data_IF_462613719852
#
_entry.id   IF_462613719852
#
_cell.length_a   1.000
_cell.length_b   1.000
_cell.length_c   1.000
_cell.angle_alpha   90.00
_cell.angle_beta   90.00
_cell.angle_gamma   90.00
#
_symmetry.space_group_name_H-M   'P 1'
#
loop_
_entity.id
_entity.type
_entity.pdbx_description
1 polymer ?
#
# COMPACT_ATOMS: atom_id res chain seq x y z
N UNK A 1 2.24 -26.28 24.88
CA UNK A 1 2.39 -25.77 23.49
C UNK A 1 1.83 -24.14 23.05
N UNK A 2 1.33 -23.53 24.36
CA UNK A 2 1.07 -22.33 24.66
C UNK A 2 2.19 -21.29 24.56
N UNK A 3 3.17 -21.71 25.32
CA UNK A 3 4.52 -21.02 25.37
C UNK A 3 5.74 -21.03 23.88
N UNK A 4 5.18 -22.23 23.64
CA UNK A 4 6.30 -22.29 22.32
C UNK A 4 5.44 -21.44 21.17
N UNK A 5 4.15 -20.81 20.85
CA UNK A 5 3.91 -19.96 20.10
C UNK A 5 4.00 -18.72 20.14
N UNK A 6 4.19 -18.41 21.24
CA UNK A 6 4.77 -17.06 21.92
C UNK A 6 6.34 -16.59 21.84
N UNK A 7 7.06 -17.71 21.95
CA UNK A 7 8.59 -17.85 21.53
C UNK A 7 8.68 -17.71 20.78
N UNK A 8 8.10 -17.96 19.33
CA UNK A 8 8.37 -18.37 18.09
C UNK A 8 7.84 -16.60 17.48
N UNK A 9 6.67 -16.13 18.02
CA UNK A 9 6.33 -14.78 17.24
C UNK A 9 7.46 -13.71 17.92
N UNK A 10 8.05 -13.68 19.05
CA UNK A 10 8.76 -12.73 19.58
C UNK A 10 10.15 -13.22 19.18
N UNK A 11 10.55 -14.67 18.78
CA UNK A 11 11.65 -15.07 17.61
C UNK A 11 11.33 -14.28 16.13
N UNK A 12 10.69 -13.87 15.34
CA UNK A 12 10.18 -13.26 13.95
C UNK A 12 10.40 -12.26 14.41
N UNK A 13 10.00 -11.44 15.54
CA UNK A 13 10.18 -10.07 15.79
C UNK A 13 11.18 -9.88 16.47
N UNK A 14 12.27 -10.62 16.66
CA UNK A 14 13.90 -10.28 16.87
C UNK A 14 14.71 -9.76 15.22
N UNK A 15 14.36 -10.74 14.76
CA UNK A 15 15.42 -11.06 13.84
C UNK A 15 14.69 -10.23 12.13
N UNK A 16 13.40 -9.86 12.27
CA UNK A 16 13.11 -9.02 11.55
C UNK A 16 12.86 -7.57 11.18
N UNK A 17 13.49 -6.91 12.63
CA UNK A 17 14.16 -5.53 12.15
C UNK A 17 15.18 -5.36 11.67
N UNK A 18 15.92 -6.25 10.93
CA UNK A 18 17.59 -6.13 10.49
C UNK A 18 17.08 -5.59 8.38
N UNK A 19 15.54 -6.09 8.22
CA UNK A 19 15.21 -6.34 6.62
C UNK A 19 14.42 -4.85 5.99
N UNK A 20 14.52 -3.90 6.72
CA UNK A 20 13.62 -2.25 6.73
C UNK A 20 14.61 -1.54 6.08
N UNK A 21 15.32 -2.04 5.62
CA UNK A 21 16.13 -1.08 4.39
C UNK A 21 14.84 -0.27 3.47
N UNK A 22 14.23 0.53 4.17
CA UNK A 22 13.79 1.59 2.91
C UNK A 22 14.90 2.51 2.33
N UNK A 23 14.87 1.81 0.93
CA UNK A 23 15.97 2.95 0.14
C UNK A 23 15.29 4.29 0.05
N UNK A 24 15.66 5.42 0.53
CA UNK A 24 15.43 7.00 0.72
C UNK A 24 14.50 7.47 -0.62
N UNK A 25 15.21 6.71 -1.89
CA UNK A 25 15.43 7.74 -2.93
C UNK A 25 13.83 7.54 -3.64
N UNK A 26 12.74 7.17 -3.14
CA UNK A 26 11.37 7.59 -3.22
C UNK A 26 10.23 8.41 -3.28
N UNK A 27 10.81 8.55 -2.16
CA UNK A 27 9.77 9.87 -1.12
C UNK A 27 10.61 11.12 -2.18
N UNK A 28 9.98 12.16 -3.01
CA UNK A 28 9.69 13.42 -3.46
C UNK A 28 10.53 12.86 -4.93
N UNK A 29 9.99 12.99 -5.82
CA UNK A 29 10.67 13.27 -7.24
C UNK A 29 8.59 13.61 -7.92
N UNK A 30 7.96 14.21 -7.52
CA UNK A 30 6.61 14.91 -8.04
C UNK A 30 7.00 16.72 -8.40
N UNK A 31 7.92 17.03 -8.74
CA UNK A 31 8.13 18.46 -9.05
C UNK A 31 7.60 18.29 -11.03
N UNK A 32 6.33 18.62 -10.71
CA UNK A 32 5.22 18.99 -11.57
C UNK A 32 6.04 20.06 -12.11
N UNK A 33 6.59 20.51 -13.33
CA UNK A 33 7.04 22.01 -13.85
C UNK A 33 5.75 22.53 -14.51
N UNK A 34 4.76 22.29 -14.52
CA UNK A 34 3.68 23.25 -15.27
C UNK A 34 2.66 23.45 -14.12
N UNK A 35 3.47 24.77 -13.11
CA UNK A 35 2.34 25.26 -12.60
C UNK A 35 2.49 26.72 -13.05
N UNK A 36 1.56 26.96 -14.06
CA UNK A 36 1.19 28.33 -13.98
C UNK A 36 0.24 28.62 -12.99
N UNK A 37 0.79 29.42 -11.97
CA UNK A 37 -0.08 30.24 -10.90
C UNK A 37 -1.37 29.70 -9.95
N UNK A 38 -0.32 28.61 -9.35
CA UNK A 38 -1.50 29.72 -7.86
C UNK A 38 -0.12 29.15 -6.77
N UNK A 39 0.08 30.49 -6.00
CA UNK A 39 0.48 30.57 -4.82
C UNK A 39 -0.14 29.51 -4.03
N UNK A 40 0.55 29.03 -2.79
CA UNK A 40 0.58 29.27 -1.73
C UNK A 40 1.16 27.83 -1.11
N UNK A 41 1.96 28.17 -0.25
CA UNK A 41 2.54 27.25 0.99
C UNK A 41 2.63 25.79 1.47
N UNK A 42 3.74 25.01 1.17
CA UNK A 42 4.23 24.19 2.33
C UNK A 42 4.90 25.25 3.19
N UNK A 43 4.16 24.79 4.46
CA UNK A 43 4.98 25.90 5.90
C UNK A 43 4.67 24.46 7.00
N UNK A 44 6.53 24.11 6.51
CA UNK A 44 6.89 23.78 8.01
C UNK A 44 5.84 24.35 9.09
N UNK A 45 5.83 24.22 10.23
CA UNK A 45 6.34 23.18 11.44
C UNK A 45 5.64 22.92 12.80
N UNK A 46 5.98 21.62 13.03
CA UNK A 46 6.35 21.38 14.78
C UNK A 46 5.27 21.93 15.82
N UNK A 47 4.86 20.77 16.37
CA UNK A 47 4.28 20.25 18.20
C UNK A 47 2.83 21.56 18.64
N UNK A 48 2.39 21.33 18.93
CA UNK A 48 1.59 21.90 20.75
C UNK A 48 0.60 20.33 20.70
N UNK A 49 0.43 20.26 21.97
CA UNK A 49 -0.50 18.83 23.15
C UNK A 49 -1.14 19.76 23.76
N UNK A 50 -3.06 19.00 23.63
CA UNK A 50 -3.55 19.04 24.91
C UNK A 50 -4.47 19.25 25.05
N UNK A 51 -5.74 18.24 25.13
CA UNK A 51 -7.15 18.37 25.93
C UNK A 51 -8.26 18.25 25.49
N UNK A 52 -8.45 17.05 25.62
CA UNK A 52 -10.13 16.95 26.25
C UNK A 52 -11.30 17.27 26.15
N UNK A 53 -12.59 16.61 25.54
CA UNK A 53 -13.14 15.68 25.93
C UNK A 53 -13.92 15.43 25.00
N UNK A 54 -15.11 14.52 24.54
CA UNK A 54 -16.11 13.77 24.37
C UNK A 54 -16.58 14.10 22.70
N UNK A 55 -16.43 13.28 21.98
CA UNK A 55 -17.13 13.48 21.05
C UNK A 55 -17.26 11.83 20.81
N UNK A 56 -18.91 11.30 21.01
CA UNK A 56 -19.72 9.92 20.63
C UNK A 56 -19.50 9.51 19.59
N UNK A 57 -19.02 8.13 19.59
CA UNK A 57 -18.70 6.89 18.46
C UNK A 57 -19.41 7.29 17.37
N UNK A 58 -18.07 7.50 16.96
CA UNK A 58 -18.13 6.63 14.97
C UNK A 58 -16.61 5.68 15.00
N UNK A 59 -16.60 4.76 15.35
CA UNK A 59 -15.47 3.61 14.90
C UNK A 59 -15.79 3.43 13.89
N UNK A 60 -15.79 4.44 12.83
CA UNK A 60 -15.26 4.18 11.89
C UNK A 60 -13.76 4.45 10.78
N UNK A 61 -12.62 3.48 12.26
CA UNK A 61 -11.47 3.39 11.45
C UNK A 61 -11.39 2.05 10.42
N UNK A 62 -11.77 2.08 9.47
CA UNK A 62 -12.46 1.59 8.57
C UNK A 62 -11.16 2.02 7.52
N UNK A 63 -9.70 1.94 7.07
CA UNK A 63 -9.53 1.43 5.57
C UNK A 63 -9.60 2.73 4.44
N UNK A 64 -10.14 3.94 5.18
CA UNK A 64 -10.51 5.12 4.09
C UNK A 64 -9.08 5.87 4.15
N UNK A 65 -7.79 5.28 3.40
CA UNK A 65 -7.36 6.26 3.18
C UNK A 65 -7.46 6.74 2.08
N UNK A 66 -8.47 7.51 1.11
CA UNK A 66 -8.69 7.62 0.38
C UNK A 66 -8.09 9.13 -0.29
N UNK A 67 -7.06 8.76 -0.83
CA UNK A 67 -6.15 9.77 -1.79
C UNK A 67 -7.21 9.66 -3.26
N UNK A 68 -7.83 11.24 -2.54
CA UNK A 68 -8.54 11.56 -3.97
C UNK A 68 -7.54 12.47 -4.21
N UNK A 69 -6.24 11.86 -5.06
CA UNK A 69 -5.84 12.84 -6.21
C UNK A 69 -6.53 12.95 -7.19
N UNK A 70 -6.65 14.12 -7.30
CA UNK A 70 -7.54 15.18 -8.69
C UNK A 70 -6.71 14.32 -9.82
N UNK A 71 -6.85 13.55 -10.46
CA UNK A 71 -6.00 13.30 -11.75
C UNK A 71 -5.99 14.51 -12.34
N UNK A 72 -4.71 15.40 -12.62
CA UNK A 72 -4.55 15.86 -14.16
C UNK A 72 -4.65 15.01 -14.89
N UNK A 73 -5.14 15.79 -15.99
CA UNK A 73 -5.54 15.01 -17.37
C UNK A 73 -4.45 14.86 -18.14
N UNK A 74 -4.15 13.93 -18.15
CA UNK A 74 -2.93 13.19 -18.74
C UNK A 74 -2.64 12.30 -19.71
N UNK A 75 -3.58 12.76 -21.18
CA UNK A 75 -3.73 12.51 -22.40
C UNK A 75 -2.83 10.99 -22.44
N UNK A 76 -3.50 9.89 -23.36
CA UNK A 76 -3.66 9.49 -24.83
C UNK A 76 -4.69 8.77 -25.18
N UNK A 77 -5.03 8.37 -23.86
CA UNK A 77 -6.22 6.91 -24.27
C UNK A 77 -7.48 7.30 -22.39
N UNK A 78 -8.14 7.66 -22.66
CA UNK A 78 -9.17 7.15 -21.55
C UNK A 78 -9.55 6.30 -20.70
N UNK A 79 -9.23 5.21 -21.13
CA UNK A 79 -9.32 3.33 -20.88
C UNK A 79 -8.08 2.98 -20.31
N UNK A 80 -6.78 4.08 -20.03
CA UNK A 80 -5.61 3.79 -20.13
C UNK A 80 -5.47 3.44 -18.07
N UNK A 81 -6.13 4.33 -17.74
CA UNK A 81 -6.44 3.68 -16.01
C UNK A 81 -7.59 2.77 -15.96
N UNK A 82 -8.17 2.67 -16.65
CA UNK A 82 -9.42 1.63 -16.71
C UNK A 82 -8.55 -0.17 -16.85
N UNK A 83 -7.60 0.03 -17.49
CA UNK A 83 -6.94 -1.27 -18.22
C UNK A 83 -5.59 -1.56 -17.02
N UNK A 84 -5.48 -0.73 -16.37
CA UNK A 84 -4.70 -0.07 -15.43
C UNK A 84 -5.16 -1.41 -14.48
N UNK A 85 -6.20 -0.74 -13.85
CA UNK A 85 -7.22 -1.50 -12.85
C UNK A 85 -7.38 -2.67 -13.13
N UNK A 86 -7.48 -3.60 -14.35
CA UNK A 86 -7.92 -4.29 -14.61
C UNK A 86 -6.59 -5.09 -14.77
N UNK A 87 -5.87 -4.73 -15.42
CA UNK A 87 -4.58 -5.97 -15.39
C UNK A 87 -3.48 -6.15 -13.66
N UNK A 88 -3.86 -5.05 -12.66
CA UNK A 88 -3.37 -5.32 -11.43
C UNK A 88 -4.33 -5.91 -10.80
N UNK A 89 -5.69 -5.98 -11.51
CA UNK A 89 -6.82 -7.37 -10.41
C UNK A 89 -6.26 -8.61 -10.72
N UNK A 90 -6.03 -9.05 -12.02
CA UNK A 90 -6.08 -10.32 -13.10
C UNK A 90 -4.79 -10.62 -12.69
N UNK A 91 -3.54 -9.85 -12.81
CA UNK A 91 -2.31 -10.23 -13.03
C UNK A 91 -0.93 -9.82 -12.06
N UNK A 92 -1.32 -9.07 -11.17
CA UNK A 92 -0.46 -8.28 -10.10
C UNK A 92 0.21 -9.68 -9.07
N UNK A 93 -1.37 -10.73 -8.64
CA UNK A 93 -0.53 -12.14 -8.51
C UNK A 93 0.26 -12.49 -6.72
N UNK A 94 0.20 -11.34 -6.28
CA UNK A 94 1.28 -11.09 -5.08
C UNK A 94 0.37 -11.14 -3.92
N UNK A 95 -1.15 -11.23 -4.11
CA UNK A 95 -1.96 -11.32 -3.04
C UNK A 95 -2.17 -12.65 -1.70
N UNK A 96 -1.37 -13.81 -2.43
CA UNK A 96 -1.13 -15.00 -1.70
C UNK A 96 0.30 -14.67 -0.31
N UNK A 97 1.35 -14.34 -1.21
CA UNK A 97 2.56 -13.43 -0.68
C UNK A 97 1.88 -12.48 1.00
N UNK A 98 1.79 -11.73 0.20
CA UNK A 98 0.86 -10.46 1.22
C UNK A 98 0.03 -10.88 2.11
N UNK A 99 -0.84 -12.21 1.98
CA UNK A 99 -1.87 -12.65 3.11
C UNK A 99 -0.50 -13.58 4.06
N UNK A 100 0.20 -14.00 3.95
CA UNK A 100 1.21 -14.73 4.94
C UNK A 100 1.85 -13.98 5.15
N UNK A 101 2.62 -12.87 4.62
CA UNK A 101 3.45 -11.91 5.24
C UNK A 101 2.08 -11.37 6.34
N UNK A 102 1.11 -10.91 6.24
CA UNK A 102 0.23 -10.47 7.46
C UNK A 102 0.30 -11.17 8.76
N UNK A 103 -0.19 -12.78 7.82
CA UNK A 103 -0.20 -13.93 8.93
C UNK A 103 1.29 -14.23 10.01
N UNK A 104 2.50 -13.90 9.07
CA UNK A 104 3.49 -14.25 10.19
C UNK A 104 4.24 -12.91 10.90
N UNK A 105 3.87 -11.49 10.13
CA UNK A 105 4.85 -10.37 10.83
C UNK A 105 3.57 -8.94 11.32
N UNK A 106 2.07 -9.96 11.24
CA UNK A 106 0.99 -9.29 11.42
C UNK A 106 0.99 -7.76 11.05
N UNK A 107 1.13 -6.56 11.93
CA UNK A 107 1.04 -5.37 11.86
C UNK A 107 2.44 -4.35 10.95
N UNK A 108 3.63 -4.75 11.03
CA UNK A 108 5.06 -4.55 10.76
C UNK A 108 4.64 -4.91 9.05
N UNK A 109 4.22 -6.17 8.27
CA UNK A 109 3.75 -6.66 7.36
C UNK A 109 2.88 -5.71 6.51
N UNK A 110 1.89 -4.97 7.43
CA UNK A 110 0.49 -3.53 7.15
C UNK A 110 1.53 -2.96 6.69
N UNK A 111 2.49 -1.80 7.21
CA UNK A 111 3.27 -1.13 7.04
C UNK A 111 3.99 -1.03 6.09
N UNK A 112 4.64 -2.35 5.69
CA UNK A 112 5.38 -3.06 5.33
C UNK A 112 4.72 -2.98 3.24
N UNK A 113 3.21 -3.37 3.27
CA UNK A 113 2.63 -3.50 2.49
C UNK A 113 2.51 -1.75 1.66
N UNK A 114 1.94 -0.68 2.97
CA UNK A 114 1.23 0.67 2.59
C UNK A 114 2.91 1.12 2.51
N UNK A 115 3.71 1.03 2.52
CA UNK A 115 4.95 1.61 2.23
C UNK A 115 5.47 1.08 0.24
N UNK A 116 5.17 -0.34 0.00
CA UNK A 116 5.80 -0.71 -1.49
C UNK A 116 4.84 -0.25 -2.41
N UNK A 117 5.65 0.54 -3.39
CA UNK A 117 5.66 0.81 -4.69
C UNK A 117 5.43 -0.22 -6.01
N UNK A 118 4.41 -0.79 -5.70
CA UNK A 118 4.24 -1.94 -6.95
C UNK A 118 4.32 -1.41 -8.07
N UNK A 119 5.07 -2.00 -9.15
CA UNK A 119 5.07 -1.82 -10.65
C UNK A 119 4.99 -3.08 -11.85
N UNK A 120 3.88 -3.27 -12.60
CA UNK A 120 3.83 -3.54 -13.59
C UNK A 120 4.98 -4.45 -13.86
N UNK A 121 6.27 -3.98 -14.10
CA UNK A 121 7.81 -4.65 -14.28
C UNK A 121 8.07 -5.46 -13.29
N UNK A 122 7.36 -5.23 -12.03
CA UNK A 122 7.94 -6.63 -10.40
C UNK A 122 7.39 -7.65 -11.00
N UNK A 123 6.15 -8.10 -11.63
CA UNK A 123 5.47 -8.95 -11.73
C UNK A 123 5.88 -9.94 -12.92
N UNK A 124 6.26 -11.24 -12.84
CA UNK A 124 6.84 -12.14 -13.85
C UNK A 124 4.80 -12.46 -14.12
N UNK A 125 3.74 -12.28 -14.12
CA UNK A 125 2.67 -12.33 -14.66
C UNK A 125 1.87 -11.56 -15.37
N UNK A 126 2.58 -10.50 -15.07
CA UNK A 126 2.05 -8.89 -15.38
C UNK A 126 2.50 -8.60 -16.59
N UNK A 127 3.98 -8.64 -16.49
CA UNK A 127 4.52 -8.80 -17.88
C UNK A 127 4.34 -9.69 -19.07
N UNK A 128 4.32 -10.98 -18.33
CA UNK A 128 3.79 -12.37 -19.65
C UNK A 128 2.38 -11.93 -19.61
N UNK A 129 1.07 -11.72 -19.11
CA UNK A 129 -0.06 -11.87 -19.56
C UNK A 129 -1.06 -10.78 -19.88
N UNK A 130 -0.70 -9.55 -19.89
CA UNK A 130 -1.08 -8.05 -19.68
C UNK A 130 -1.10 -8.14 -21.01
N UNK A 131 -2.54 -7.78 -21.77
CA UNK A 131 -2.45 -7.78 -22.99
C UNK A 131 -2.19 -5.61 -23.53
N UNK A 132 -2.22 -5.23 -22.47
CA UNK A 132 -2.13 -3.68 -22.51
C UNK A 132 -0.34 -3.50 -22.54
N UNK A 133 0.09 -4.12 -22.61
CA UNK A 133 1.85 -3.24 -22.40
C UNK A 133 2.44 -2.32 -22.95
N UNK A 134 1.36 -1.49 -24.21
CA UNK A 134 2.17 -0.42 -24.61
C UNK A 134 1.89 0.79 -23.83
N UNK A 135 0.78 0.54 -22.76
CA UNK A 135 0.53 1.03 -21.74
C UNK A 135 1.84 1.69 -20.66
N UNK A 136 2.60 0.59 -20.33
CA UNK A 136 3.21 0.82 -19.55
C UNK A 136 3.92 1.71 -19.47
N UNK A 137 4.44 2.13 -20.50
CA UNK A 137 4.85 4.01 -20.05
C UNK A 137 3.94 4.81 -20.14
N UNK A 138 2.77 4.69 -19.80
CA UNK A 138 1.70 5.63 -19.73
C UNK A 138 1.56 6.39 -17.87
N UNK A 139 1.70 7.08 -17.88
CA UNK A 139 1.57 7.95 -16.56
C UNK A 139 0.37 7.36 -16.17
N UNK A 140 -0.86 7.76 -16.61
CA UNK A 140 -1.97 7.36 -16.37
C UNK A 140 -2.42 5.88 -15.80
N UNK A 141 -1.71 4.55 -16.88
CA UNK A 141 -1.88 3.63 -16.76
C UNK A 141 -0.89 3.12 -15.47
N UNK A 142 0.09 3.80 -14.84
CA UNK A 142 0.51 3.42 -14.00
C UNK A 142 -0.34 4.08 -12.60
N UNK A 143 -0.51 4.96 -12.53
CA UNK A 143 -0.56 5.21 -11.56
C UNK A 143 -1.87 4.58 -11.02
N UNK A 144 -3.13 4.49 -11.71
CA UNK A 144 -3.96 3.58 -11.52
C UNK A 144 -3.74 2.44 -11.35
N UNK A 145 -2.87 1.54 -12.03
CA UNK A 145 -2.11 0.12 -11.73
C UNK A 145 -1.62 0.31 -10.53
N UNK A 146 -0.75 0.90 -9.83
CA UNK A 146 -0.15 1.27 -8.52
C UNK A 146 -0.71 1.54 -7.43
N UNK A 147 -2.25 2.21 -7.52
CA UNK A 147 -3.20 2.94 -6.53
C UNK A 147 -3.48 1.07 -6.10
N UNK A 148 -4.12 0.35 -7.24
CA UNK A 148 -5.12 -0.98 -7.23
C UNK A 148 -4.07 -2.09 -7.06
N UNK A 149 -3.13 -2.41 -7.62
CA UNK A 149 -2.05 -3.47 -6.65
C UNK A 149 -1.31 -3.18 -4.89
N UNK A 150 -1.48 -1.87 -5.10
CA UNK A 150 -0.80 -1.49 -3.62
C UNK A 150 -2.31 -1.30 -2.41
N UNK A 151 -3.37 -1.26 -2.92
CA UNK A 151 -4.86 -1.56 -2.12
C UNK A 151 -5.18 -3.28 -2.52
N UNK A 152 -4.69 -3.93 -2.99
CA UNK A 152 -4.86 -5.35 -2.91
C UNK A 152 -3.70 -6.30 -1.87
N UNK A 153 -2.55 -5.31 -1.75
CA UNK A 153 -1.79 -6.26 -1.39
C UNK A 153 -1.83 -5.57 0.26
N UNK A 154 -2.04 -4.21 0.38
CA UNK A 154 -2.39 -4.16 1.82
C UNK A 154 -3.67 -4.96 2.05
N UNK A 155 -4.51 -4.78 1.59
CA UNK A 155 -6.13 -5.72 2.02
C UNK A 155 -5.27 -7.06 2.22
N UNK A 156 -4.86 -8.18 1.38
CA UNK A 156 -4.28 -9.67 1.80
C UNK A 156 -3.59 -9.69 3.11
N UNK A 157 -2.76 -8.23 3.33
CA UNK A 157 -1.96 -8.54 4.50
C UNK A 157 -2.87 -8.26 5.38
N UNK A 158 -3.71 -7.72 5.96
CA UNK A 158 -4.64 -6.84 6.40
C UNK A 158 -5.61 -8.64 6.97
N UNK A 159 -5.64 -9.04 5.84
CA UNK A 159 -6.56 -10.24 5.96
C UNK A 159 -5.85 -11.16 6.93
N UNK A 160 -4.37 -11.55 6.32
CA UNK A 160 -3.70 -12.61 7.36
C UNK A 160 -3.61 -12.14 8.57
N UNK A 161 -3.17 -11.10 9.04
CA UNK A 161 -3.03 -10.13 10.09
C UNK A 161 -4.44 -10.72 11.34
N UNK A 162 -5.64 -10.61 10.48
CA UNK A 162 -6.71 -11.13 10.98
C UNK A 162 -7.00 -12.44 11.41
N UNK A 163 -6.87 -13.13 10.61
CA UNK A 163 -6.39 -14.77 11.10
C UNK A 163 -5.28 -15.06 11.97
N UNK A 164 -4.37 -14.59 11.43
CA UNK A 164 -3.28 -14.61 12.83
C UNK A 164 -4.17 -14.29 14.42
N UNK A 165 -5.09 -13.37 14.41
CA UNK A 165 -5.79 -12.74 15.54
C UNK A 165 -6.49 -13.78 16.06
N UNK A 166 -7.76 -14.72 15.01
CA UNK A 166 -8.20 -15.14 15.07
C UNK A 166 -7.45 -16.67 15.70
N UNK A 167 -6.46 -16.55 15.21
CA UNK A 167 -5.81 -18.36 15.82
C UNK A 167 -5.23 -17.74 16.98
N UNK A 168 -4.80 -16.84 17.47
CA UNK A 168 -4.34 -16.52 18.53
C UNK A 168 -5.58 -16.29 20.03
N UNK A 169 -6.71 -16.12 19.50
CA UNK A 169 -8.01 -16.25 20.39
C UNK A 169 -8.79 -17.56 20.68
N UNK A 170 -8.66 -18.68 19.93
CA UNK A 170 -8.56 -20.02 19.50
C UNK A 170 -8.34 -21.07 20.43
N UNK A 171 -6.61 -20.53 20.75
CA UNK A 171 -5.51 -20.93 21.32
C UNK A 171 -4.99 -21.12 22.87
#
# INVERSE_FOLDING_TARGET
MKNLFFYFSMFFLSTNFLFAETNPADTCKSKNQNAIASENLCLEEENFFTGTTEFKAKQDFLCEGVGLQIMPDLANDPDACLKGRQDAEMFHGKKGAHFALGLFTGIFGIIGAAVASPSPYSGKNTVLMSKNKEFFGDPAYMTCYKKKAKGQNVGATCGGFAVWLILLLLL
#
